data_IF_379907051069
#
_entry.id   IF_379907051069
#
_cell.length_a   1.000
_cell.length_b   1.000
_cell.length_c   1.000
_cell.angle_alpha   90.00
_cell.angle_beta   90.00
_cell.angle_gamma   90.00
#
_symmetry.space_group_name_H-M   'P 1'
#
loop_
_entity.id
_entity.type
_entity.pdbx_description
1 polymer ?
#
# COMPACT_ATOMS: atom_id res chain seq x y z
N UNK A 1 -3.84 9.57 30.96
CA UNK A 1 -3.29 8.27 30.04
C UNK A 1 -2.28 9.22 29.30
N UNK A 2 -1.12 8.39 29.49
CA UNK A 2 -0.17 9.31 28.45
C UNK A 2 -0.27 9.19 26.69
N UNK A 3 -0.08 9.88 26.31
CA UNK A 3 0.42 9.81 24.78
C UNK A 3 0.64 8.53 24.63
N UNK A 4 1.52 7.80 24.58
CA UNK A 4 1.91 6.39 23.94
C UNK A 4 1.09 5.70 24.84
N UNK A 5 0.15 5.95 25.40
CA UNK A 5 -0.85 5.01 25.69
C UNK A 5 -2.14 4.93 24.76
N UNK A 6 -2.08 6.40 24.59
CA UNK A 6 -3.56 6.94 23.67
C UNK A 6 -3.01 6.40 21.90
N UNK A 7 -1.26 6.46 21.72
CA UNK A 7 -0.95 6.04 20.66
C UNK A 7 -1.34 3.75 20.55
N UNK A 8 -0.64 3.54 21.34
CA UNK A 8 -1.06 1.82 21.58
C UNK A 8 -2.50 1.23 21.77
N UNK A 9 -3.52 2.16 21.72
CA UNK A 9 -4.79 1.82 22.06
C UNK A 9 -5.25 2.33 20.15
N UNK A 10 -4.90 3.54 19.86
CA UNK A 10 -5.08 3.67 18.34
C UNK A 10 -4.73 2.43 17.25
N UNK A 11 -3.33 1.73 17.83
CA UNK A 11 -3.01 0.54 16.93
C UNK A 11 -3.91 -0.45 17.14
N UNK A 12 -4.22 -0.74 18.47
CA UNK A 12 -5.18 -1.74 18.31
C UNK A 12 -6.32 -2.24 18.56
N UNK A 13 -6.95 -0.76 17.82
CA UNK A 13 -8.03 -0.44 17.68
C UNK A 13 -8.89 -1.33 16.37
N UNK A 14 -8.25 -1.74 15.43
CA UNK A 14 -8.37 -2.91 14.28
C UNK A 14 -9.20 -1.45 13.06
N UNK A 15 -8.89 -0.44 13.49
CA UNK A 15 -9.20 0.75 12.59
C UNK A 15 -8.27 0.82 11.80
N UNK A 16 -8.76 1.34 10.54
CA UNK A 16 -7.47 1.67 9.37
C UNK A 16 -6.61 2.29 9.42
N UNK A 17 -6.58 3.96 10.22
CA UNK A 17 -6.04 4.57 11.06
C UNK A 17 -4.41 3.82 12.21
N UNK A 18 -5.24 3.04 12.56
CA UNK A 18 -4.27 1.70 13.40
C UNK A 18 -3.42 1.11 12.44
N UNK A 19 -3.69 0.76 11.26
CA UNK A 19 -3.26 -0.40 11.54
C UNK A 19 -2.01 0.40 9.83
N UNK A 20 -2.30 1.61 9.33
CA UNK A 20 -1.08 2.03 9.00
C UNK A 20 -0.09 2.90 10.08
N UNK A 21 -0.58 3.28 11.31
CA UNK A 21 0.63 3.49 12.17
C UNK A 21 1.23 2.13 13.13
N UNK A 22 0.66 0.93 13.32
CA UNK A 22 1.48 -0.18 12.94
C UNK A 22 2.70 -0.28 12.15
N UNK A 23 2.65 0.05 11.12
CA UNK A 23 3.35 0.01 10.05
C UNK A 23 4.44 1.15 9.53
N UNK A 24 3.98 2.13 10.35
CA UNK A 24 5.27 3.46 10.26
C UNK A 24 6.97 3.03 10.78
N UNK A 25 6.59 2.82 12.08
CA UNK A 25 8.33 2.24 12.53
C UNK A 25 9.00 1.41 11.38
N UNK A 26 8.60 0.57 11.01
CA UNK A 26 9.27 0.03 9.80
C UNK A 26 9.65 0.37 8.49
N UNK A 27 8.78 1.86 8.01
CA UNK A 27 8.54 2.72 6.96
C UNK A 27 9.74 3.32 7.07
N UNK A 28 9.64 4.20 8.62
CA UNK A 28 10.74 4.51 8.53
C UNK A 28 12.35 4.04 8.59
N UNK A 29 12.23 3.27 9.20
CA UNK A 29 13.66 2.72 9.26
C UNK A 29 14.06 2.54 7.86
N UNK A 30 12.90 1.70 6.69
CA UNK A 30 13.13 0.97 5.55
C UNK A 30 13.70 2.55 4.81
N UNK A 31 12.73 3.78 4.94
CA UNK A 31 13.25 4.85 4.29
C UNK A 31 14.53 5.37 4.60
N UNK A 32 14.78 5.60 6.21
CA UNK A 32 16.33 6.14 6.62
C UNK A 32 18.04 5.11 6.04
N UNK A 33 17.80 3.34 5.97
CA UNK A 33 18.91 3.01 5.54
C UNK A 33 18.85 3.12 4.11
N UNK A 34 17.84 3.39 3.25
CA UNK A 34 17.67 3.50 1.46
C UNK A 34 17.99 5.37 1.13
N UNK A 35 17.78 6.26 2.31
CA UNK A 35 18.54 7.45 2.52
C UNK A 35 19.59 7.70 2.42
N UNK A 36 20.49 7.01 3.49
CA UNK A 36 22.00 6.61 3.74
C UNK A 36 22.85 5.78 2.51
N UNK A 37 21.97 4.71 2.29
CA UNK A 37 23.01 4.06 0.87
C UNK A 37 22.40 4.65 -0.15
N UNK A 38 21.55 5.57 -0.71
CA UNK A 38 21.56 6.62 -1.96
C UNK A 38 22.88 7.63 -1.77
N UNK A 39 22.70 8.54 -0.48
CA UNK A 39 23.71 9.04 -0.26
C UNK A 39 25.02 8.80 -0.29
N UNK A 40 25.35 7.68 0.54
CA UNK A 40 26.29 6.84 0.28
C UNK A 40 26.87 6.96 -1.29
N UNK A 41 25.64 5.97 -2.29
CA UNK A 41 26.03 6.19 -3.45
C UNK A 41 26.41 7.43 -4.57
N UNK A 42 25.63 8.60 -4.10
CA UNK A 42 25.63 9.70 -4.88
C UNK A 42 27.11 10.35 -4.74
N UNK A 43 27.55 10.34 -3.94
CA UNK A 43 28.80 10.87 -2.65
C UNK A 43 29.96 10.14 -3.74
N UNK A 44 29.57 8.82 -4.24
CA UNK A 44 30.91 8.15 -4.63
C UNK A 44 30.79 8.47 -6.40
N UNK A 45 30.13 8.59 -7.15
CA UNK A 45 30.08 9.02 -8.08
C UNK A 45 30.28 10.10 -8.77
N UNK A 46 30.63 11.20 -7.45
CA UNK A 46 30.81 12.43 -7.81
C UNK A 46 29.66 13.08 -8.56
N UNK A 47 28.65 12.77 -8.81
CA UNK A 47 27.44 13.13 -9.66
C UNK A 47 26.77 14.63 -8.71
N UNK A 48 26.03 15.62 -9.55
CA UNK A 48 24.91 16.23 -9.05
C UNK A 48 24.14 15.91 -8.73
N UNK A 49 23.46 15.92 -7.36
CA UNK A 49 22.16 15.21 -7.11
C UNK A 49 21.09 15.67 -7.44
N UNK A 50 20.17 15.38 -8.48
CA UNK A 50 18.80 16.64 -8.92
C UNK A 50 18.02 15.77 -7.46
N UNK A 51 18.07 16.94 -6.54
CA UNK A 51 17.49 16.27 -4.85
C UNK A 51 15.77 16.49 -5.36
N UNK A 52 15.06 16.84 -6.20
CA UNK A 52 13.75 16.60 -5.94
C UNK A 52 13.09 15.27 -6.76
N UNK A 53 14.03 14.71 -7.94
CA UNK A 53 13.89 13.29 -8.65
C UNK A 53 14.25 11.94 -6.72
N UNK A 54 15.38 12.54 -6.04
CA UNK A 54 15.90 12.01 -4.83
C UNK A 54 14.94 11.45 -3.70
N UNK A 55 14.23 12.83 -3.67
CA UNK A 55 12.88 12.98 -2.54
C UNK A 55 12.12 12.04 -2.94
N UNK A 56 11.42 12.10 -4.47
CA UNK A 56 10.27 11.07 -5.19
C UNK A 56 10.39 10.28 -5.08
N UNK A 57 12.20 9.56 -5.09
CA UNK A 57 12.38 8.32 -4.98
C UNK A 57 12.30 7.59 -3.40
N UNK A 58 12.40 8.70 -2.27
CA UNK A 58 12.32 7.93 -0.76
C UNK A 58 11.15 8.45 -0.66
N UNK A 59 10.12 9.05 -1.05
CA UNK A 59 8.55 8.99 -1.17
C UNK A 59 8.07 7.49 -1.53
N UNK A 60 8.45 6.90 -2.60
CA UNK A 60 7.61 6.02 -3.20
C UNK A 60 8.27 5.10 -2.51
N UNK A 61 9.74 4.76 -2.24
CA UNK A 61 10.04 3.45 -1.24
C UNK A 61 9.23 3.08 -0.03
N UNK A 62 9.34 4.88 0.88
CA UNK A 62 8.57 4.60 1.80
C UNK A 62 6.91 4.27 1.62
N UNK A 63 6.28 4.69 0.61
CA UNK A 63 5.12 4.12 0.30
C UNK A 63 4.79 2.81 0.04
N UNK A 64 5.58 2.17 -0.98
CA UNK A 64 6.20 0.83 -0.93
C UNK A 64 6.27 -0.02 0.11
N UNK A 65 7.22 0.33 0.90
CA UNK A 65 7.27 -0.64 2.12
C UNK A 65 6.37 -0.83 3.40
N UNK A 66 5.05 0.34 3.23
CA UNK A 66 3.98 0.38 4.01
C UNK A 66 3.28 -0.25 2.73
N UNK A 67 2.92 0.02 1.56
CA UNK A 67 1.95 -0.52 1.38
C UNK A 67 2.40 -2.46 0.78
N UNK A 68 3.34 -2.60 0.83
CA UNK A 68 3.57 -4.22 1.09
C UNK A 68 3.39 -4.76 2.54
N UNK A 69 3.68 -3.32 3.59
CA UNK A 69 2.98 -4.71 4.88
C UNK A 69 1.79 -4.15 5.24
N UNK A 70 0.74 -3.58 4.21
CA UNK A 70 -0.31 -3.74 4.75
C UNK A 70 -1.21 -4.65 3.46
N UNK A 71 -0.74 -4.87 2.35
CA UNK A 71 -1.02 -5.94 1.86
C UNK A 71 -0.91 -7.10 1.55
N UNK A 72 0.39 -7.17 1.87
CA UNK A 72 1.39 -8.75 1.81
C UNK A 72 1.56 -9.36 2.77
N UNK A 73 1.60 -8.87 4.32
CA UNK A 73 1.86 -9.44 5.31
C UNK A 73 0.94 -10.19 5.76
N UNK A 74 0.86 -11.33 6.68
CA UNK A 74 -0.18 -11.92 6.88
C UNK A 74 -1.10 -10.95 8.39
N UNK A 75 -2.99 -11.17 8.21
CA UNK A 75 -3.33 -10.57 9.14
C UNK A 75 -3.31 -10.70 10.68
N UNK A 76 -3.23 -9.64 11.10
CA UNK A 76 -3.01 -9.54 12.77
C UNK A 76 -1.43 -9.90 13.31
N UNK A 77 -0.42 -9.65 12.15
CA UNK A 77 1.58 -9.81 12.19
C UNK A 77 1.56 -8.49 13.07
N UNK A 78 1.13 -7.64 12.70
CA UNK A 78 1.70 -6.46 13.23
C UNK A 78 1.18 -6.10 14.48
N UNK A 79 -0.18 -6.18 14.93
CA UNK A 79 -0.79 -6.31 15.92
C UNK A 79 -0.31 -7.17 17.02
N UNK A 80 0.27 -8.57 16.38
CA UNK A 80 0.44 -9.44 17.53
C UNK A 80 2.23 -9.11 18.33
N UNK A 81 3.20 -8.50 17.05
CA UNK A 81 4.28 -7.95 17.39
C UNK A 81 4.37 -6.94 18.54
N UNK A 82 3.34 -5.96 18.24
CA UNK A 82 3.19 -4.80 18.79
C UNK A 82 2.45 -5.24 20.55
N UNK A 83 1.35 -5.73 20.47
CA UNK A 83 1.04 -6.93 21.67
C UNK A 83 2.20 -7.88 22.43
N UNK A 84 2.85 -8.33 21.89
CA UNK A 84 3.85 -8.82 22.25
C UNK A 84 4.88 -8.09 23.44
N UNK A 85 5.39 -7.40 22.42
CA UNK A 85 6.43 -6.46 22.93
C UNK A 85 5.90 -5.11 24.27
N UNK A 86 4.54 -5.19 24.20
CA UNK A 86 4.31 -4.44 25.22
C UNK A 86 3.99 -5.68 26.43
N UNK A 87 3.28 -6.30 26.20
CA UNK A 87 2.99 -7.67 27.15
C UNK A 87 3.70 -8.56 27.68
N UNK A 88 4.86 -8.93 26.75
CA UNK A 88 5.32 -10.38 26.88
C UNK A 88 4.74 -11.47 26.53
N UNK A 89 3.34 -11.64 26.17
CA UNK A 89 2.74 -12.65 25.56
C UNK A 89 2.03 -12.45 24.16
N UNK A 90 1.68 -13.22 23.60
CA UNK A 90 0.56 -13.15 22.40
C UNK A 90 -0.84 -12.89 22.51
N UNK A 91 -1.27 -11.68 22.29
CA UNK A 91 -2.79 -11.37 22.61
C UNK A 91 -3.54 -11.70 21.67
N UNK A 92 -3.44 -12.05 20.57
CA UNK A 92 -4.30 -12.39 19.06
C UNK A 92 -3.34 -13.46 18.13
N UNK A 93 -4.03 -14.39 17.47
CA UNK A 93 -3.47 -15.55 16.46
C UNK A 93 -3.09 -14.56 15.30
N UNK A 94 -2.12 -15.13 14.41
CA UNK A 94 -2.00 -14.89 13.09
C UNK A 94 -2.52 -15.42 12.12
N UNK A 95 -2.72 -15.03 10.94
CA UNK A 95 -3.84 -16.34 10.12
C UNK A 95 -2.79 -16.98 9.34
N UNK A 96 -3.30 -18.28 9.71
CA UNK A 96 -2.46 -19.25 9.29
C UNK A 96 -1.68 -18.91 7.27
N UNK A 97 -1.27 -20.07 6.98
CA UNK A 97 -0.51 -19.99 5.81
C UNK A 97 -1.59 -20.35 5.08
N UNK A 98 -1.56 -19.91 3.78
CA UNK A 98 -2.71 -20.97 3.12
C UNK A 98 -4.14 -21.36 3.27
N UNK A 99 -4.55 -20.00 4.12
CA UNK A 99 -5.36 -20.30 4.56
C UNK A 99 -7.01 -19.45 3.81
N UNK A 100 -6.47 -18.51 2.97
CA UNK A 100 -7.40 -17.64 2.23
C UNK A 100 -8.17 -18.20 1.12
N UNK A 101 -9.13 -17.54 0.90
CA UNK A 101 -10.71 -18.09 0.03
C UNK A 101 -10.27 -17.32 -1.30
N UNK A 102 -11.07 -17.54 -2.09
CA UNK A 102 -11.27 -16.43 -3.28
C UNK A 102 -12.65 -16.47 -3.66
N UNK A 103 -12.59 -14.76 -3.61
CA UNK A 103 -13.97 -14.69 -4.12
C UNK A 103 -13.92 -13.96 -6.06
N UNK A 104 -14.14 -14.82 -6.65
CA UNK A 104 -13.88 -14.79 -8.46
C UNK A 104 -15.23 -13.77 -8.60
N UNK A 105 -16.45 -13.62 -7.98
CA UNK A 105 -17.37 -12.93 -8.59
C UNK A 105 -17.85 -11.16 -8.18
N UNK A 106 -17.65 -10.41 -8.82
CA UNK A 106 -17.28 -9.06 -8.55
C UNK A 106 -18.40 -8.62 -7.67
N UNK A 107 -18.49 -7.92 -6.26
CA UNK A 107 -19.56 -6.99 -5.68
C UNK A 107 -21.11 -6.37 -6.48
N UNK A 108 -20.30 -5.67 -7.32
CA UNK A 108 -21.20 -5.16 -8.22
C UNK A 108 -22.50 -5.84 -8.68
N UNK A 109 -21.70 -7.17 -9.44
CA UNK A 109 -22.76 -7.74 -9.96
C UNK A 109 -23.87 -8.99 -8.60
N UNK A 110 -23.51 -9.43 -7.84
CA UNK A 110 -24.22 -9.80 -6.27
C UNK A 110 -25.28 -8.71 -6.41
N UNK A 111 -24.57 -7.09 -6.10
CA UNK A 111 -25.71 -6.18 -5.96
C UNK A 111 -26.87 -6.31 -6.89
N UNK A 112 -26.42 -6.68 -8.29
CA UNK A 112 -27.57 -6.20 -9.16
C UNK A 112 -28.48 -7.34 -9.31
N UNK A 113 -27.61 -8.39 -8.65
CA UNK A 113 -28.51 -10.39 -8.81
C UNK A 113 -29.75 -9.96 -7.43
N UNK A 114 -29.57 -8.61 -6.92
CA UNK A 114 -30.06 -8.67 -4.96
C UNK A 114 -29.96 -9.82 -3.88
N UNK A 115 -28.40 -10.29 -4.54
CA UNK A 115 -28.09 -11.09 -3.31
C UNK A 115 -27.11 -10.83 -2.24
N UNK A 116 -26.65 -9.18 -2.61
CA UNK A 116 -25.99 -8.69 -1.66
C UNK A 116 -26.50 -6.81 -1.85
N UNK A 117 -26.55 -6.12 -0.19
CA UNK A 117 -26.47 -4.76 -0.46
C UNK A 117 -25.37 -4.39 -0.07
N UNK A 118 -24.71 -3.55 -0.62
CA UNK A 118 -23.68 -2.97 -0.55
C UNK A 118 -24.06 -1.69 1.00
N UNK A 119 -23.48 -2.85 1.89
CA UNK A 119 -23.41 -1.70 3.20
C UNK A 119 -21.99 -1.04 3.31
N UNK A 120 -22.04 -0.01 4.39
CA UNK A 120 -21.28 1.21 4.80
C UNK A 120 -19.24 0.05 4.70
N UNK A 121 -19.39 -0.93 4.87
CA UNK A 121 -17.92 -1.25 4.77
C UNK A 121 -17.45 -1.87 4.25
N UNK A 122 -18.20 -2.41 3.14
CA UNK A 122 -18.19 -2.50 1.70
C UNK A 122 -17.55 -1.77 1.32
N UNK A 123 -18.42 -0.43 1.37
CA UNK A 123 -17.65 0.76 0.60
C UNK A 123 -16.46 0.96 1.09
N UNK A 124 -16.33 1.13 2.16
CA UNK A 124 -15.40 1.52 2.96
C UNK A 124 -14.08 0.51 2.46
N UNK A 125 -14.23 -0.47 2.08
CA UNK A 125 -12.53 -1.41 1.63
C UNK A 125 -12.68 -1.04 0.23
N UNK A 126 -13.41 -1.09 -0.58
CA UNK A 126 -13.55 -0.73 -2.22
C UNK A 126 -12.48 0.91 -1.93
N UNK A 127 -13.41 1.54 -1.54
CA UNK A 127 -12.00 2.95 -1.69
C UNK A 127 -11.13 2.78 -1.23
N UNK A 128 -10.60 2.17 -0.17
CA UNK A 128 -9.95 2.35 0.76
C UNK A 128 -8.49 1.15 -0.36
N UNK A 129 -8.56 0.33 -1.10
CA UNK A 129 -8.17 0.01 -2.18
C UNK A 129 -8.10 0.85 -3.46
N UNK A 130 -8.96 1.35 -3.57
CA UNK A 130 -8.65 2.44 -4.66
C UNK A 130 -7.74 3.34 -4.66
N UNK A 131 -7.76 4.41 -3.21
CA UNK A 131 -6.93 5.48 -2.23
C UNK A 131 -5.50 4.52 -2.32
N UNK A 132 -5.42 3.47 -1.92
CA UNK A 132 -4.04 2.72 -1.15
C UNK A 132 -3.06 2.96 -2.46
N UNK A 133 -3.69 2.65 -3.99
CA UNK A 133 -2.91 2.32 -5.09
C UNK A 133 -2.67 3.61 -5.98
N UNK A 134 -3.72 4.68 -5.61
CA UNK A 134 -3.52 5.70 -6.01
C UNK A 134 -2.07 6.59 -6.06
N UNK A 135 -1.29 6.82 -4.71
CA UNK A 135 0.22 6.99 -5.12
C UNK A 135 1.04 6.17 -5.70
N UNK A 136 0.80 4.64 -6.16
CA UNK A 136 1.50 3.92 -6.85
C UNK A 136 1.43 4.47 -8.29
N UNK A 137 0.58 4.90 -8.57
CA UNK A 137 0.51 5.95 -10.10
C UNK A 137 0.85 7.13 -10.24
N UNK A 138 0.87 7.75 -9.42
CA UNK A 138 1.28 8.82 -9.59
C UNK A 138 2.93 8.99 -9.23
N UNK A 139 3.61 7.83 -8.59
CA UNK A 139 5.14 8.13 -8.01
C UNK A 139 5.64 7.21 -9.21
N UNK A 140 5.12 6.49 -9.66
CA UNK A 140 5.58 5.99 -11.43
C UNK A 140 6.24 6.99 -11.89
N UNK A 141 5.64 7.95 -12.70
CA UNK A 141 6.11 8.40 -13.69
C UNK A 141 7.34 8.91 -13.40
N UNK A 142 7.48 9.59 -12.07
CA UNK A 142 8.63 10.42 -11.59
C UNK A 142 9.67 9.35 -11.10
N UNK A 143 9.45 8.50 -11.28
CA UNK A 143 10.87 7.50 -10.22
C UNK A 143 10.90 6.65 -11.49
N UNK A 144 10.64 6.64 -12.74
CA UNK A 144 11.16 5.80 -13.61
C UNK A 144 10.54 6.48 -15.18
N UNK A 145 11.61 6.74 -15.95
CA UNK A 145 11.53 7.34 -17.60
C UNK A 145 10.78 6.14 -18.38
N UNK A 146 10.45 5.21 -18.05
CA UNK A 146 9.80 3.95 -18.96
C UNK A 146 8.45 3.62 -18.86
N UNK A 147 8.18 4.59 -17.70
CA UNK A 147 6.56 4.55 -17.78
C UNK A 147 5.95 5.32 -18.91
N UNK A 148 5.04 5.23 -19.72
CA UNK A 148 4.31 5.66 -20.84
C UNK A 148 2.88 5.33 -20.33
N UNK A 149 1.44 6.12 -21.34
CA UNK A 149 0.31 5.54 -21.36
C UNK A 149 0.13 4.17 -21.47
N UNK A 150 1.38 3.33 -22.36
CA UNK A 150 0.87 2.28 -22.77
C UNK A 150 1.19 1.17 -22.05
N UNK A 151 2.75 1.86 -21.10
CA UNK A 151 2.99 0.58 -20.03
C UNK A 151 2.25 0.81 -18.65
N UNK A 152 1.23 2.10 -18.31
CA UNK A 152 1.06 1.84 -17.44
C UNK A 152 -0.14 0.88 -17.05
N UNK A 153 -0.79 0.40 -18.57
CA UNK A 153 -2.48 0.03 -18.39
C UNK A 153 -1.37 -1.53 -18.64
N UNK A 154 -0.62 -1.74 -18.65
CA UNK A 154 0.21 -3.20 -18.36
C UNK A 154 0.62 -3.39 -16.95
N UNK A 155 1.16 -2.59 -16.53
CA UNK A 155 1.40 -2.37 -14.85
C UNK A 155 0.18 -2.39 -14.29
N UNK A 156 -0.39 -1.48 -14.17
CA UNK A 156 -2.11 -1.25 -13.71
C UNK A 156 -2.36 -2.87 -13.80
N UNK A 157 -2.40 -3.29 -14.43
CA UNK A 157 -3.38 -4.73 -14.81
C UNK A 157 -2.65 -5.71 -13.42
N UNK A 158 -1.13 -5.68 -14.03
CA UNK A 158 -0.62 -6.98 -13.62
C UNK A 158 -0.24 -6.79 -11.69
N UNK A 159 0.12 -5.92 -11.54
CA UNK A 159 0.43 -5.20 -9.72
C UNK A 159 -0.93 -5.73 -9.15
N UNK A 160 -2.05 -5.73 -9.36
CA UNK A 160 -2.66 -5.90 -8.41
C UNK A 160 -3.22 -7.71 -8.44
N UNK A 161 -2.79 -8.02 -9.98
CA UNK A 161 -3.32 -9.67 -10.11
C UNK A 161 -2.12 -10.68 -9.36
N UNK A 162 -0.94 -10.17 -9.36
CA UNK A 162 0.35 -10.40 -8.40
C UNK A 162 -0.27 -9.98 -7.06
N UNK A 163 -0.40 -9.65 -6.53
CA UNK A 163 -1.01 -8.58 -5.25
C UNK A 163 -1.60 -9.56 -5.05
N UNK A 164 -3.19 -10.09 -5.58
CA UNK A 164 -4.09 -10.86 -5.17
C UNK A 164 -3.64 -12.02 -5.46
N UNK A 165 -3.19 -12.59 -6.24
CA UNK A 165 -2.64 -13.91 -6.21
C UNK A 165 -1.34 -14.45 -5.13
N UNK A 166 -1.00 -13.46 -4.40
CA UNK A 166 0.39 -13.77 -3.13
C UNK A 166 -1.15 -13.90 -1.70
N UNK A 167 -1.97 -13.17 -1.92
CA UNK A 167 -2.69 -13.17 -0.75
C UNK A 167 -3.44 -14.04 -0.21
N UNK A 168 -3.69 -15.12 -1.12
CA UNK A 168 -4.36 -16.60 -0.08
C UNK A 168 -2.84 -17.50 0.06
N UNK A 169 -1.77 -17.12 -0.37
CA UNK A 169 -0.55 -17.77 0.69
C UNK A 169 -0.32 -17.28 1.85
N UNK A 170 -0.58 -15.80 1.97
CA UNK A 170 -0.46 -15.34 3.82
C UNK A 170 -1.54 -15.22 4.30
N UNK A 171 -2.60 -16.05 4.65
CA UNK A 171 -3.86 -16.22 4.47
C UNK A 171 -4.57 -15.08 4.60
N UNK A 172 -4.82 -14.01 3.63
CA UNK A 172 -6.02 -13.36 2.91
C UNK A 172 -6.67 -14.08 2.12
N UNK A 173 -7.92 -13.42 1.70
CA UNK A 173 -8.79 -14.18 0.40
C UNK A 173 -8.20 -13.34 -0.79
N UNK A 174 -8.59 -13.88 -1.90
CA UNK A 174 -8.51 -13.59 -3.37
C UNK A 174 -9.83 -13.08 -3.30
N UNK A 175 -9.86 -11.38 -4.05
CA UNK A 175 -10.88 -10.67 -4.28
C UNK A 175 -10.98 -9.71 -5.74
N UNK A 176 -11.63 -9.99 -6.47
CA UNK A 176 -11.45 -9.45 -7.60
C UNK A 176 -11.70 -8.02 -7.62
N UNK A 177 -13.00 -7.87 -6.84
CA UNK A 177 -13.05 -5.77 -6.52
C UNK A 177 -11.68 -5.64 -5.95
N UNK A 178 -10.92 -5.97 -5.72
CA UNK A 178 -9.27 -5.15 -5.24
C UNK A 178 -8.51 -5.30 -6.52
N UNK A 179 -8.57 -6.38 -7.34
CA UNK A 179 -8.00 -6.37 -8.75
C UNK A 179 -8.55 -5.00 -9.40
N UNK A 180 -9.73 -4.73 -9.04
CA UNK A 180 -10.64 -3.78 -9.91
C UNK A 180 -9.88 -2.45 -9.59
N UNK A 181 -10.45 -2.32 -8.31
CA UNK A 181 -10.00 -0.96 -7.99
C UNK A 181 -8.32 -0.51 -7.16
N UNK A 182 -7.76 -1.58 -7.09
CA UNK A 182 -6.37 -0.99 -7.21
C UNK A 182 -5.47 -0.93 -8.84
N UNK A 183 -6.35 -1.86 -9.77
CA UNK A 183 -6.47 -1.05 -11.30
C UNK A 183 -6.49 0.31 -11.36
N UNK A 184 -7.90 0.70 -10.55
CA UNK A 184 -8.44 2.31 -10.91
C UNK A 184 -7.60 2.99 -10.31
N UNK A 185 -7.20 2.82 -9.33
CA UNK A 185 -6.16 3.69 -8.02
C UNK A 185 -5.02 3.73 -8.92
N UNK A 186 -4.51 3.05 -9.58
CA UNK A 186 -2.75 3.40 -10.17
C UNK A 186 -3.20 3.99 -11.13
N UNK A 187 -4.37 3.64 -12.07
CA UNK A 187 -4.55 4.95 -13.70
C UNK A 187 -4.81 5.89 -13.07
N UNK A 188 -5.80 6.48 -12.09
CA UNK A 188 -6.00 7.53 -11.35
C UNK A 188 -4.96 8.32 -11.05
N UNK A 189 -4.03 7.86 -10.19
CA UNK A 189 -2.68 8.29 -9.91
C UNK A 189 -2.06 8.63 -10.78
N UNK A 190 -2.12 7.62 -11.86
CA UNK A 190 -1.09 8.10 -12.76
C UNK A 190 -1.45 9.59 -13.97
N UNK A 191 -2.38 9.63 -14.15
CA UNK A 191 -3.26 11.01 -15.03
C UNK A 191 -2.66 12.06 -13.48
N UNK A 192 -2.97 12.02 -12.40
CA UNK A 192 -2.85 13.19 -11.36
C UNK A 192 -1.25 13.11 -11.90
N UNK A 193 -0.49 12.34 -11.88
CA UNK A 193 1.04 12.73 -11.97
C UNK A 193 1.14 13.49 -13.62
N UNK A 194 0.51 12.89 -14.57
CA UNK A 194 0.53 13.81 -16.08
C UNK A 194 0.35 14.95 -15.53
N UNK A 195 -0.94 15.15 -14.89
CA UNK A 195 -1.47 16.67 -15.12
C UNK A 195 -0.33 17.39 -14.13
N UNK A 196 0.55 17.20 -12.76
CA UNK A 196 1.18 17.30 -12.71
C UNK A 196 2.49 18.27 -13.00
N UNK A 197 3.15 16.95 -13.96
CA UNK A 197 3.93 17.19 -14.90
C UNK A 197 3.73 18.24 -15.83
N UNK A 198 2.55 18.78 -16.50
CA UNK A 198 2.02 19.31 -17.29
C UNK A 198 2.20 20.80 -16.64
N UNK A 199 1.65 21.49 -15.37
CA UNK A 199 1.62 22.23 -14.67
C UNK A 199 3.36 22.77 -14.72
N UNK A 200 3.66 21.82 -13.82
CA UNK A 200 5.15 22.02 -13.62
C UNK A 200 6.08 22.50 -15.36
N UNK A 201 6.17 21.91 -16.24
CA UNK A 201 6.68 22.76 -17.24
C UNK A 201 6.03 24.14 -18.15
N UNK A 202 4.86 24.22 -17.54
CA UNK A 202 4.12 25.82 -18.11
C UNK A 202 5.08 26.58 -16.53
N UNK A 203 5.30 26.10 -15.77
CA UNK A 203 5.81 27.35 -14.76
C UNK A 203 7.52 27.24 -15.24
#
# INVERSE_FOLDING_TARGET
MNVLDTIYQLMMSGSIVGLFIQVVPITCLVGVIYAICRYNKIKKQGCSAMWGTEIMRLLFVCYLTGLINLVLVPNNLWTYIWFYLRNGYSGCEIAPLFSGGFNLVPTFLKYHTGEFTIGRWVRTMLVGNLVMFVPMGFFLPFVSKKINPRNIFAFGILTPIVVEVLQPIIGRSFDIDDVIMNFVGIIVGYFIAVGVKALIKKA
#
